data_IF_534383244542
#
_entry.id   IF_534383244542
#
_cell.length_a   1.000
_cell.length_b   1.000
_cell.length_c   1.000
_cell.angle_alpha   90.00
_cell.angle_beta   90.00
_cell.angle_gamma   90.00
#
_symmetry.space_group_name_H-M   'P 1'
#
loop_
_entity.id
_entity.type
_entity.pdbx_description
1 polymer ?
#
# COMPACT_ATOMS: atom_id res chain seq x y z
N UNK A 1 16.92 -10.54 5.07
CA UNK A 1 16.87 -8.88 5.23
C UNK A 1 16.76 -8.48 6.39
N UNK A 2 15.81 -9.08 7.00
CA UNK A 2 15.40 -8.41 8.66
C UNK A 2 16.42 -8.79 9.31
N UNK A 3 16.40 -10.21 9.32
CA UNK A 3 17.97 -10.69 10.38
C UNK A 3 19.34 -9.57 10.80
N UNK A 4 19.47 -9.35 8.93
CA UNK A 4 20.40 -8.37 9.04
C UNK A 4 20.44 -7.20 9.60
N UNK A 5 19.28 -6.38 9.38
CA UNK A 5 19.28 -5.30 9.96
C UNK A 5 19.13 -5.18 11.94
N UNK A 6 18.70 -6.19 11.99
CA UNK A 6 18.96 -6.33 13.47
C UNK A 6 20.02 -7.23 13.78
N UNK A 7 20.75 -7.68 13.05
CA UNK A 7 22.15 -7.56 13.68
C UNK A 7 23.28 -6.80 13.48
N UNK A 8 23.12 -5.80 12.52
CA UNK A 8 23.85 -4.78 12.60
C UNK A 8 23.74 -4.16 13.54
N UNK A 9 22.47 -3.55 13.70
CA UNK A 9 22.28 -2.37 15.23
C UNK A 9 22.80 -3.25 16.60
N UNK A 10 22.53 -4.34 16.72
CA UNK A 10 22.73 -5.21 17.81
C UNK A 10 24.60 -5.18 17.98
N UNK A 11 25.41 -5.49 16.84
CA UNK A 11 26.87 -5.00 16.66
C UNK A 11 27.24 -3.76 16.74
N UNK A 12 26.41 -2.71 17.06
CA UNK A 12 27.06 -1.51 17.27
C UNK A 12 27.65 -0.52 16.24
N UNK A 13 27.05 -1.63 15.08
CA UNK A 13 27.74 -0.67 13.61
C UNK A 13 26.77 0.21 13.19
N UNK A 14 25.40 0.65 13.51
CA UNK A 14 24.20 1.30 12.78
C UNK A 14 23.72 1.78 14.45
N UNK A 15 23.45 2.96 14.33
CA UNK A 15 21.88 2.98 15.53
C UNK A 15 20.89 2.69 14.82
N UNK A 16 20.20 2.20 15.58
CA UNK A 16 18.84 2.17 15.95
C UNK A 16 17.67 3.30 14.75
N UNK A 17 18.09 4.35 15.55
CA UNK A 17 17.82 5.85 15.11
C UNK A 17 17.97 6.07 13.41
N UNK A 18 18.91 5.48 12.76
CA UNK A 18 19.18 5.51 11.46
C UNK A 18 17.84 4.83 10.93
N UNK A 19 17.15 4.36 11.18
CA UNK A 19 16.01 3.72 10.30
C UNK A 19 14.88 5.00 9.57
N UNK A 20 15.20 6.24 10.27
CA UNK A 20 14.28 6.87 10.15
C UNK A 20 15.00 7.96 9.16
N UNK A 21 16.24 7.72 9.07
CA UNK A 21 16.70 8.25 7.30
C UNK A 21 16.26 6.96 6.49
N UNK A 22 16.79 5.76 6.70
CA UNK A 22 16.08 5.07 5.78
C UNK A 22 14.75 5.35 5.51
N UNK A 23 13.81 5.21 6.24
CA UNK A 23 12.39 5.72 5.84
C UNK A 23 12.28 6.83 5.22
N UNK A 24 12.80 8.02 5.48
CA UNK A 24 12.85 9.38 4.59
C UNK A 24 13.40 9.06 2.98
N UNK A 25 14.32 8.31 2.54
CA UNK A 25 14.69 7.75 1.90
C UNK A 25 13.67 6.90 0.88
N UNK A 26 13.68 5.83 1.70
CA UNK A 26 12.07 5.23 1.35
C UNK A 26 11.30 6.20 0.72
N UNK A 27 10.41 7.04 1.62
CA UNK A 27 9.48 7.91 0.82
C UNK A 27 9.55 8.93 0.15
N UNK A 28 10.42 9.66 0.27
CA UNK A 28 11.09 10.89 -1.41
C UNK A 28 12.11 10.32 -2.16
N UNK A 29 12.24 9.08 -2.12
CA UNK A 29 13.17 8.62 -3.53
C UNK A 29 12.29 7.41 -4.02
N UNK A 30 12.37 6.28 -3.27
CA UNK A 30 12.09 4.92 -3.61
C UNK A 30 10.45 4.38 -3.95
N UNK A 31 9.25 5.55 -3.07
CA UNK A 31 8.01 5.44 -3.22
C UNK A 31 7.71 5.85 -4.64
N UNK A 32 8.47 7.16 -4.65
CA UNK A 32 7.29 7.59 -5.88
C UNK A 32 8.14 7.18 -7.04
N UNK A 33 9.66 6.73 -7.25
CA UNK A 33 9.63 5.73 -8.27
C UNK A 33 9.36 4.41 -8.59
N UNK A 34 8.93 3.67 -7.83
CA UNK A 34 7.37 2.46 -7.66
C UNK A 34 6.67 3.38 -8.01
N UNK A 35 5.80 4.26 -7.82
CA UNK A 35 4.25 4.52 -8.42
C UNK A 35 4.54 4.84 -9.68
N UNK A 36 5.49 5.65 -9.87
CA UNK A 36 5.72 6.03 -11.72
C UNK A 36 6.15 4.97 -12.27
N UNK A 37 6.75 3.70 -11.79
CA UNK A 37 6.74 2.61 -12.79
C UNK A 37 6.13 1.42 -12.81
N UNK A 38 5.20 1.80 -12.09
CA UNK A 38 3.93 0.72 -11.62
C UNK A 38 2.73 0.88 -12.97
N UNK A 39 2.81 2.36 -13.40
CA UNK A 39 2.19 2.69 -14.43
C UNK A 39 2.67 2.66 -15.55
N UNK A 40 3.91 2.07 -15.77
CA UNK A 40 4.32 2.49 -17.24
C UNK A 40 4.89 0.97 -17.69
N UNK A 41 2.99 0.53 -17.84
CA UNK A 41 2.44 -0.82 -18.36
C UNK A 41 1.87 -0.21 -20.02
N UNK A 42 1.64 -1.40 -20.96
CA UNK A 42 1.19 -0.93 -22.43
C UNK A 42 -0.72 -1.08 -21.91
N UNK A 43 -0.87 0.23 -22.58
CA UNK A 43 -2.72 0.61 -22.44
C UNK A 43 -3.28 -0.41 -23.29
N UNK A 44 -4.31 -1.03 -22.60
CA UNK A 44 -5.26 -2.16 -23.47
C UNK A 44 -6.75 -1.69 -22.77
N UNK A 45 -7.73 -1.48 -23.49
CA UNK A 45 -9.16 -1.34 -22.93
C UNK A 45 -9.56 -2.44 -21.96
N UNK A 46 -9.11 -3.66 -21.98
CA UNK A 46 -8.85 -4.62 -20.82
C UNK A 46 -8.67 -3.67 -19.49
N UNK A 47 -6.90 -3.52 -19.78
CA UNK A 47 -6.55 -3.33 -18.54
C UNK A 47 -6.92 -1.84 -18.09
N UNK A 48 -7.24 -1.05 -18.69
CA UNK A 48 -8.20 0.31 -18.26
C UNK A 48 -9.24 -0.29 -17.25
N UNK A 49 -10.16 -0.68 -18.04
CA UNK A 49 -11.33 -1.18 -17.36
C UNK A 49 -11.11 -1.66 -16.20
N UNK A 50 -10.09 -2.87 -15.75
CA UNK A 50 -9.77 -3.60 -14.80
C UNK A 50 -9.29 -2.57 -14.19
N UNK A 51 -8.43 -1.49 -14.50
CA UNK A 51 -7.83 -0.06 -13.41
C UNK A 51 -8.83 0.17 -12.51
N UNK A 52 -10.07 0.50 -13.68
CA UNK A 52 -10.90 1.66 -13.21
C UNK A 52 -11.85 1.10 -12.34
N UNK A 53 -11.98 -0.07 -12.23
CA UNK A 53 -12.68 -1.12 -11.14
C UNK A 53 -12.09 -1.35 -10.17
N UNK A 54 -10.76 -1.58 -10.23
CA UNK A 54 -9.65 -1.51 -9.17
C UNK A 54 -9.95 -0.37 -8.09
N UNK A 55 -9.45 0.88 -8.80
CA UNK A 55 -10.26 2.15 -8.27
C UNK A 55 -11.57 2.17 -7.20
N UNK A 56 -12.67 1.44 -7.71
CA UNK A 56 -13.83 1.62 -7.62
C UNK A 56 -13.92 0.57 -6.27
N UNK A 57 -13.50 -0.89 -6.42
CA UNK A 57 -13.43 -1.54 -5.29
C UNK A 57 -12.56 -1.02 -4.39
N UNK A 58 -11.12 -0.61 -4.32
CA UNK A 58 -10.67 0.26 -3.56
C UNK A 58 -11.20 1.48 -3.21
N UNK A 59 -11.92 1.93 -3.06
CA UNK A 59 -13.15 3.14 -2.77
C UNK A 59 -14.23 2.76 -1.82
N UNK A 60 -14.37 1.79 -2.29
CA UNK A 60 -15.45 1.14 -1.68
C UNK A 60 -15.40 0.27 -0.13
N UNK A 61 -13.91 -0.43 -0.64
CA UNK A 61 -13.37 -1.22 0.84
C UNK A 61 -13.16 -0.27 1.59
N UNK A 62 -12.11 1.15 1.58
CA UNK A 62 -12.17 1.88 2.16
C UNK A 62 -12.81 2.41 3.41
N UNK A 63 -14.31 3.15 2.41
CA UNK A 63 -15.36 3.32 3.10
C UNK A 63 -16.03 2.58 3.87
N UNK A 64 -15.97 1.05 3.58
CA UNK A 64 -16.47 -0.40 4.37
C UNK A 64 -15.75 0.10 5.89
N UNK A 65 -14.64 -0.39 5.28
CA UNK A 65 -13.39 -0.01 6.70
C UNK A 65 -13.44 1.63 7.39
N UNK A 66 -13.87 2.36 7.04
CA UNK A 66 -13.85 3.63 7.98
C UNK A 66 -15.30 3.80 9.05
N UNK A 67 -16.02 3.26 8.14
CA UNK A 67 -16.91 3.39 8.46
C UNK A 67 -17.10 1.73 9.91
N UNK A 68 -17.03 0.61 9.35
CA UNK A 68 -16.66 -0.48 10.23
C UNK A 68 -16.12 0.22 11.73
N UNK A 69 -14.33 0.87 11.45
CA UNK A 69 -13.90 1.36 12.53
C UNK A 69 -14.46 2.30 13.47
N UNK A 70 -15.37 3.36 12.62
CA UNK A 70 -16.32 4.20 13.66
C UNK A 70 -17.41 3.13 14.28
N UNK A 71 -17.88 2.32 13.93
CA UNK A 71 -19.09 1.45 14.40
C UNK A 71 -18.38 1.28 16.02
N UNK A 72 -17.30 0.28 15.52
CA UNK A 72 -16.50 -0.65 16.83
C UNK A 72 -15.54 0.23 17.81
N UNK A 73 -15.23 1.02 17.08
CA UNK A 73 -14.34 2.18 17.67
C UNK A 73 -14.75 2.82 19.10
N UNK A 74 -16.16 2.94 19.27
CA UNK A 74 -16.44 3.32 20.35
C UNK A 74 -16.67 2.70 21.26
N UNK A 75 -17.56 1.56 21.50
CA UNK A 75 -17.20 0.13 22.42
C UNK A 75 -16.53 0.10 22.42
N UNK A 76 -14.80 -0.70 21.81
CA UNK A 76 -13.86 -1.17 22.16
C UNK A 76 -12.87 -0.03 22.61
N UNK A 77 -13.32 1.33 22.59
CA UNK A 77 -12.30 2.26 22.98
C UNK A 77 -11.20 2.47 22.39
N UNK A 78 -10.98 2.46 21.19
CA UNK A 78 -9.99 2.73 20.02
C UNK A 78 -9.49 3.64 19.98
N UNK A 79 -8.22 4.09 20.39
CA UNK A 79 -6.81 4.57 20.12
C UNK A 79 -7.23 5.47 18.40
N UNK A 80 -6.58 6.69 18.57
CA UNK A 80 -6.43 7.03 17.10
C UNK A 80 -5.38 6.42 16.11
N UNK A 81 -4.44 5.90 16.45
CA UNK A 81 -3.42 5.17 15.92
C UNK A 81 -4.03 4.12 16.32
N UNK A 82 -4.77 3.10 16.94
CA UNK A 82 -4.99 1.52 16.69
C UNK A 82 -6.79 1.43 15.43
N UNK A 83 -7.00 2.97 15.13
CA UNK A 83 -7.98 3.23 14.18
C UNK A 83 -7.27 3.43 12.98
N UNK A 84 -6.53 4.08 13.08
CA UNK A 84 -5.55 4.59 11.93
C UNK A 84 -4.80 2.89 11.09
N UNK A 85 -4.58 2.18 12.37
CA UNK A 85 -3.49 0.77 12.14
C UNK A 85 -4.90 -0.56 11.26
N UNK A 86 -5.96 -0.01 11.80
CA UNK A 86 -6.87 -1.38 11.22
C UNK A 86 -7.37 -0.77 9.81
N UNK A 87 -7.24 0.58 9.51
CA UNK A 87 -7.97 1.33 8.51
C UNK A 87 -7.19 1.56 7.37
N UNK A 88 -5.74 1.74 7.85
CA UNK A 88 -4.63 2.07 6.49
C UNK A 88 -3.38 1.10 6.76
N UNK A 89 -3.18 0.11 6.08
CA UNK A 89 -2.42 -1.18 6.11
C UNK A 89 -1.03 -0.73 5.18
N UNK A 90 0.07 -0.85 5.87
CA UNK A 90 1.66 -0.64 5.01
C UNK A 90 1.50 -2.11 4.31
N UNK A 91 1.10 -1.80 3.03
CA UNK A 91 0.70 -2.82 1.95
C UNK A 91 1.42 -2.41 0.70
N UNK A 92 2.33 -0.95 0.71
CA UNK A 92 2.83 -0.60 -0.50
C UNK A 92 4.19 -1.30 -0.11
N UNK A 93 4.93 -2.01 0.72
CA UNK A 93 5.82 -2.50 1.23
C UNK A 93 5.97 -3.70 1.14
N UNK A 94 4.91 -4.43 0.96
CA UNK A 94 4.64 -6.27 1.05
C UNK A 94 3.84 -6.46 -0.13
N UNK A 95 3.29 -5.88 -0.44
CA UNK A 95 1.89 -6.38 -1.12
C UNK A 95 2.09 -6.22 -2.92
N UNK A 96 3.21 -5.25 -3.28
CA UNK A 96 3.91 -4.99 -4.68
C UNK A 96 5.04 -6.09 -4.67
N UNK A 97 5.73 -6.56 -4.04
CA UNK A 97 6.51 -7.28 -4.23
C UNK A 97 5.74 -8.69 -4.53
N UNK A 98 5.01 -9.31 -3.66
CA UNK A 98 4.09 -10.17 -3.22
C UNK A 98 3.37 -10.72 -4.63
N UNK A 99 2.54 -9.49 -4.86
CA UNK A 99 1.51 -9.67 -6.43
C UNK A 99 2.78 -10.23 -7.52
N UNK A 100 3.80 -9.32 -7.37
CA UNK A 100 4.71 -9.32 -8.30
C UNK A 100 5.08 -11.17 -8.64
N UNK A 101 5.71 -11.49 -7.47
CA UNK A 101 5.88 -12.79 -7.32
C UNK A 101 5.12 -14.02 -7.67
N UNK A 102 3.57 -13.53 -7.17
CA UNK A 102 2.80 -15.00 -7.14
C UNK A 102 1.90 -14.84 -7.98
N UNK A 103 1.62 -13.54 -8.25
CA UNK A 103 0.44 -13.19 -9.77
C UNK A 103 1.51 -12.97 -10.70
N UNK A 104 2.73 -12.27 -10.95
CA UNK A 104 3.17 -11.99 -12.04
C UNK A 104 3.05 -9.98 -12.35
N UNK A 105 3.82 -9.66 -12.93
CA UNK A 105 3.61 -8.04 -12.92
C UNK A 105 2.79 -7.25 -13.53
N UNK A 106 2.18 -7.97 -14.51
CA UNK A 106 0.84 -7.81 -15.02
C UNK A 106 -0.33 -7.15 -13.91
N UNK A 107 -0.31 -7.95 -13.03
CA UNK A 107 -1.44 -7.58 -11.43
C UNK A 107 -0.85 -6.33 -11.00
N UNK A 108 0.36 -6.05 -11.31
CA UNK A 108 0.87 -5.05 -10.43
C UNK A 108 0.36 -3.21 -10.46
N UNK A 109 -0.45 -3.15 -11.73
CA UNK A 109 -1.22 -2.16 -11.85
C UNK A 109 -2.43 -2.24 -11.04
N UNK A 110 -3.05 -3.42 -10.76
CA UNK A 110 -4.09 -3.45 -9.99
C UNK A 110 -4.48 -2.71 -8.58
N UNK A 111 -2.96 -3.79 -7.96
CA UNK A 111 -1.94 -3.49 -6.83
C UNK A 111 -1.81 -1.85 -6.78
N UNK A 112 -1.41 -1.39 -7.80
CA UNK A 112 -1.58 0.06 -7.57
C UNK A 112 -2.41 1.07 -7.77
N UNK A 113 -3.26 0.30 -7.90
CA UNK A 113 -4.95 1.23 -7.93
C UNK A 113 -5.24 1.11 -6.24
N UNK A 114 -5.03 -0.09 -5.82
CA UNK A 114 -5.47 0.19 -4.97
C UNK A 114 -4.36 1.28 -3.80
N UNK A 115 -3.43 0.87 -4.01
CA UNK A 115 -2.31 1.29 -3.37
C UNK A 115 -2.54 3.14 -3.40
N UNK A 116 -2.78 3.57 -4.62
CA UNK A 116 -2.91 5.15 -4.82
C UNK A 116 -3.64 5.36 -4.14
N UNK A 117 -5.00 4.76 -4.01
CA UNK A 117 -6.40 5.00 -3.74
C UNK A 117 -6.06 5.39 -1.94
N UNK A 118 -5.34 4.60 -1.27
CA UNK A 118 -4.83 3.90 0.30
C UNK A 118 -4.31 5.05 0.19
N UNK A 119 -3.05 5.53 -0.07
CA UNK A 119 -2.06 6.81 0.03
C UNK A 119 -2.94 8.13 0.19
N UNK A 120 -3.52 8.15 -1.05
CA UNK A 120 -4.95 9.76 -1.05
C UNK A 120 -5.16 9.60 0.81
N UNK A 121 -5.96 8.68 0.88
CA UNK A 121 -6.92 8.51 2.11
C UNK A 121 -6.29 8.34 3.44
N UNK A 122 -4.74 7.79 3.49
CA UNK A 122 -3.78 8.13 4.31
C UNK A 122 -3.19 9.67 4.38
N UNK A 123 -2.79 10.44 3.22
CA UNK A 123 -2.38 11.33 3.33
C UNK A 123 -3.07 12.68 3.73
N UNK A 124 -4.88 12.68 3.62
CA UNK A 124 -6.13 13.02 3.65
C UNK A 124 -6.77 12.96 5.30
N UNK A 125 -7.73 11.97 5.06
CA UNK A 125 -7.90 11.24 6.40
C UNK A 125 -7.39 11.09 7.56
N UNK A 126 -5.93 10.20 7.21
CA UNK A 126 -5.64 9.66 8.65
C UNK A 126 -4.46 10.39 9.08
N UNK A 127 -4.20 11.59 8.32
CA UNK A 127 -3.30 12.82 8.81
C UNK A 127 -4.16 13.82 9.51
N UNK A 128 -5.19 13.54 9.21
CA UNK A 128 -6.06 14.79 10.09
C UNK A 128 -6.50 13.91 11.10
N UNK A 129 -6.69 12.44 11.28
CA UNK A 129 -7.06 12.03 12.53
C UNK A 129 -5.66 12.17 13.54
N UNK A 130 -4.63 11.71 13.10
CA UNK A 130 -3.28 12.13 13.73
C UNK A 130 -3.22 13.82 14.55
N UNK A 131 -3.28 14.54 13.52
CA UNK A 131 -3.10 16.04 14.20
C UNK A 131 -3.98 16.70 15.19
N UNK A 132 -5.39 15.78 15.09
CA UNK A 132 -6.19 16.30 16.00
C UNK A 132 -6.59 17.56 15.57
N UNK A 133 -6.63 18.37 14.52
CA UNK A 133 -7.24 19.51 14.01
C UNK A 133 -7.84 19.18 12.81
N UNK A 134 -9.01 20.10 13.22
CA UNK A 134 -10.35 20.00 12.26
C UNK A 134 -9.57 21.09 10.96
N UNK A 135 -9.30 20.33 9.85
CA UNK A 135 -8.64 21.01 8.86
C UNK A 135 -7.93 20.43 7.93
N UNK A 136 -8.72 20.12 6.79
CA UNK A 136 -7.34 19.40 5.90
C UNK A 136 -6.72 20.69 5.51
N UNK A 137 -5.53 20.43 5.19
CA UNK A 137 -4.55 21.39 5.03
C UNK A 137 -3.92 21.20 4.07
N UNK A 138 -5.16 21.35 2.82
CA UNK A 138 -5.06 20.88 1.07
C UNK A 138 -3.66 20.93 0.22
N UNK A 139 -2.98 22.20 1.24
CA UNK A 139 -1.31 22.31 0.49
C UNK A 139 -0.42 21.67 0.57
N UNK A 140 -0.53 21.03 1.81
CA UNK A 140 -0.10 19.81 2.23
C UNK A 140 -0.01 18.80 1.51
N UNK A 141 -1.36 17.91 1.42
CA UNK A 141 -1.99 17.11 0.57
C UNK A 141 -1.46 17.46 -0.80
N UNK A 142 -1.09 18.48 -1.44
CA UNK A 142 -1.37 18.65 -2.90
C UNK A 142 0.62 18.74 -3.10
N UNK A 143 1.05 19.31 -2.43
CA UNK A 143 2.59 18.97 -2.15
C UNK A 143 3.26 17.71 -1.85
N UNK A 144 2.36 16.59 -1.60
CA UNK A 144 3.06 15.46 -1.35
C UNK A 144 3.96 14.70 -2.54
N UNK A 145 5.35 14.43 -2.42
CA UNK A 145 5.77 13.67 -3.56
C UNK A 145 4.99 12.83 -3.78
N UNK A 146 4.35 11.99 -2.66
CA UNK A 146 4.02 10.11 -3.31
C UNK A 146 2.73 10.42 -4.05
N UNK A 147 1.76 11.60 -3.63
CA UNK A 147 0.78 12.09 -4.61
C UNK A 147 0.90 12.27 -6.03
N UNK A 148 1.79 13.71 -5.81
CA UNK A 148 2.58 14.01 -7.47
C UNK A 148 3.01 12.91 -8.08
N UNK A 149 3.93 11.88 -7.34
CA UNK A 149 3.99 10.43 -8.31
C UNK A 149 2.81 9.96 -8.89
N UNK A 150 1.75 10.05 -8.14
CA UNK A 150 0.67 8.91 -8.60
C UNK A 150 0.15 9.78 -10.11
N UNK A 151 0.10 10.90 -9.86
CA UNK A 151 -0.83 11.61 -10.92
C UNK A 151 -0.02 11.88 -11.88
N UNK A 152 1.40 11.99 -11.54
CA UNK A 152 2.29 12.10 -12.71
C UNK A 152 2.42 10.15 -13.72
N UNK A 153 1.98 9.63 -12.71
CA UNK A 153 1.93 8.10 -13.22
C UNK A 153 0.84 7.79 -13.96
N UNK A 154 -0.22 8.07 -13.46
CA UNK A 154 -1.78 8.10 -13.48
C UNK A 154 -1.60 9.05 -15.39
N UNK A 155 -1.02 10.22 -16.12
CA UNK A 155 -1.27 11.01 -16.69
C UNK A 155 -0.35 9.90 -17.41
N UNK A 156 1.09 9.37 -17.58
CA UNK A 156 1.45 8.63 -18.30
C UNK A 156 0.75 7.26 -18.53
N UNK A 157 0.40 6.94 -17.90
CA UNK A 157 -0.66 5.37 -18.26
C UNK A 157 -1.56 5.87 -18.94
N UNK A 158 -2.15 7.10 -19.47
CA UNK A 158 -3.23 7.70 -20.36
C UNK A 158 -2.86 7.69 -21.16
N UNK A 159 -1.81 8.78 -21.40
CA UNK A 159 -1.09 9.56 -22.68
C UNK A 159 -0.32 8.62 -23.15
N UNK A 160 0.09 7.32 -22.91
CA UNK A 160 0.93 6.27 -23.21
C UNK A 160 2.24 6.89 -23.42
N UNK A 161 2.83 7.96 -23.07
CA UNK A 161 3.83 8.51 -23.02
C UNK A 161 5.04 7.33 -21.94
N UNK A 162 6.00 6.81 -22.72
CA UNK A 162 7.06 6.06 -22.16
C UNK A 162 8.10 6.97 -21.91
N UNK A 163 8.67 6.41 -20.62
CA UNK A 163 9.88 7.09 -20.29
C UNK A 163 10.74 6.55 -21.24
N UNK A 164 12.02 7.56 -21.49
CA UNK A 164 13.40 7.10 -22.15
C UNK A 164 13.87 5.58 -21.14
N UNK A 165 14.65 5.08 -22.37
CA UNK A 165 14.96 3.78 -21.35
C UNK A 165 16.10 3.48 -20.28
N UNK A 166 17.07 4.97 -20.67
CA UNK A 166 17.75 4.92 -19.38
C UNK A 166 16.63 5.41 -17.94
N UNK A 167 16.13 6.08 -17.92
CA UNK A 167 15.37 6.61 -16.85
C UNK A 167 14.05 5.47 -16.59
N UNK A 168 13.91 4.63 -17.00
CA UNK A 168 12.73 3.55 -16.75
C UNK A 168 13.73 2.27 -16.30
N UNK A 169 14.91 2.45 -16.74
CA UNK A 169 15.68 1.15 -16.20
C UNK A 169 16.21 1.48 -14.88
N UNK A 170 16.60 3.10 -14.67
CA UNK A 170 17.41 3.78 -13.60
C UNK A 170 15.68 3.43 -12.45
N UNK A 171 14.68 3.90 -12.88
CA UNK A 171 13.28 3.70 -11.75
C UNK A 171 13.15 2.09 -11.30
N UNK A 172 13.02 1.36 -12.13
CA UNK A 172 12.95 -0.03 -11.96
C UNK A 172 14.17 -0.51 -11.12
N UNK A 173 15.42 -0.59 -11.10
CA UNK A 173 16.24 -0.89 -10.39
C UNK A 173 15.71 -0.09 -8.58
N UNK A 174 15.74 0.88 -8.50
CA UNK A 174 15.67 1.99 -7.30
C UNK A 174 13.95 1.43 -7.11
N UNK A 175 13.26 1.24 -7.67
CA UNK A 175 11.99 0.53 -6.83
C UNK A 175 12.30 -1.12 -6.68
N UNK A 176 13.17 -1.77 -7.14
CA UNK A 176 13.81 -2.88 -6.81
C UNK A 176 14.01 -2.83 -5.01
N UNK A 177 14.26 -1.95 -4.76
CA UNK A 177 15.20 -1.81 -3.39
C UNK A 177 14.41 -1.88 -2.74
N UNK A 178 12.89 -1.16 -2.90
CA UNK A 178 11.74 -0.93 -1.85
C UNK A 178 11.95 -2.42 -0.89
N UNK A 179 11.78 -3.69 -1.46
CA UNK A 179 11.74 -4.72 -0.32
C UNK A 179 12.45 -4.92 0.74
N UNK A 180 13.88 -5.34 0.13
CA UNK A 180 15.14 -5.04 0.53
C UNK A 180 15.74 -3.87 1.77
N UNK A 181 14.91 -2.31 1.46
CA UNK A 181 15.13 -1.45 2.48
C UNK A 181 14.74 -1.36 3.13
N UNK A 182 13.09 -1.68 2.92
CA UNK A 182 12.22 -1.93 4.15
C UNK A 182 12.30 -3.02 4.89
N UNK A 183 12.59 -4.34 4.71
CA UNK A 183 13.30 -5.24 5.73
C UNK A 183 14.57 -5.25 6.31
N UNK A 184 15.43 -4.31 5.79
CA UNK A 184 16.38 -4.12 6.75
C UNK A 184 15.71 -2.88 7.80
N UNK A 185 15.21 -2.23 7.48
CA UNK A 185 14.67 -0.95 8.64
C UNK A 185 13.68 -1.32 9.54
N UNK A 186 12.59 -2.67 8.95
CA UNK A 186 11.91 -3.34 10.03
C UNK A 186 12.87 -4.32 10.93
N UNK A 187 14.16 -4.89 10.22
CA UNK A 187 15.12 -5.36 11.61
C UNK A 187 15.62 -4.49 12.58
N UNK A 188 15.96 -3.38 12.31
CA UNK A 188 16.12 -2.51 12.92
C UNK A 188 15.63 -1.66 13.92
N UNK A 189 14.16 -1.53 13.78
CA UNK A 189 13.52 -1.40 14.47
C UNK A 189 13.12 -2.08 15.77
N UNK A 190 13.30 -3.86 15.01
CA UNK A 190 12.85 -4.53 16.00
C UNK A 190 13.53 -4.53 17.49
N UNK A 191 14.72 -3.81 17.19
CA UNK A 191 16.00 -3.66 17.96
C UNK A 191 15.82 -3.14 19.26
N UNK A 192 14.71 -2.17 19.02
CA UNK A 192 13.72 -1.09 20.32
C UNK A 192 12.95 -1.21 20.84
N UNK A 193 12.36 -2.68 20.58
CA UNK A 193 11.38 -3.47 20.54
C UNK A 193 10.96 -4.17 22.30
N UNK A 194 10.89 -3.85 23.28
CA UNK A 194 10.92 -4.88 24.35
C UNK A 194 9.50 -5.87 24.36
N UNK A 195 10.19 -6.82 23.66
CA UNK A 195 9.46 -8.14 23.49
C UNK A 195 8.08 -8.08 24.80
N UNK A 196 8.72 -8.10 26.24
CA UNK A 196 7.97 -8.99 27.01
C UNK A 196 6.83 -7.30 27.17
N UNK A 197 6.84 -6.34 27.00
CA UNK A 197 5.79 -5.34 27.02
C UNK A 197 4.89 -5.89 25.86
N UNK A 198 5.28 -6.39 24.65
CA UNK A 198 4.40 -6.80 23.73
C UNK A 198 3.66 -7.83 23.86
N UNK A 199 4.07 -9.02 24.74
CA UNK A 199 3.46 -10.20 25.21
C UNK A 199 2.60 -9.77 26.51
N UNK A 200 2.74 -8.88 27.10
CA UNK A 200 1.83 -8.31 28.33
C UNK A 200 0.76 -7.53 27.96
N UNK A 201 0.43 -7.04 27.07
CA UNK A 201 -1.02 -6.44 26.30
C UNK A 201 -1.49 -6.69 25.71
N UNK A 202 -2.86 -7.56 26.29
CA UNK A 202 -3.88 -8.17 25.75
C UNK A 202 -4.59 -7.07 24.15
N UNK A 203 -4.63 -6.36 24.57
CA UNK A 203 -4.69 -5.24 23.85
C UNK A 203 -4.15 -4.94 22.31
N UNK A 204 -2.55 -5.47 22.16
CA UNK A 204 -2.24 -5.86 21.07
C UNK A 204 -2.70 -7.07 20.03
N UNK A 205 -2.99 -7.90 21.05
CA UNK A 205 -3.66 -8.79 20.12
C UNK A 205 -5.06 -8.89 19.36
N UNK A 206 -6.01 -8.27 20.16
CA UNK A 206 -6.96 -7.83 19.81
C UNK A 206 -7.22 -6.82 18.39
N UNK A 207 -5.85 -6.35 18.55
CA UNK A 207 -5.92 -5.06 16.80
C UNK A 207 -5.31 -6.18 16.11
N UNK A 208 -4.31 -7.09 16.61
CA UNK A 208 -4.14 -7.81 15.45
C UNK A 208 -4.69 -9.14 14.85
N UNK A 209 -5.73 -9.44 15.60
CA UNK A 209 -6.78 -10.60 15.54
C UNK A 209 -8.04 -9.49 14.42
N UNK A 210 -8.31 -8.64 14.59
CA UNK A 210 -9.34 -7.35 14.24
C UNK A 210 -8.66 -7.30 13.04
N UNK A 211 -7.14 -7.24 12.50
CA UNK A 211 -6.18 -6.67 11.21
C UNK A 211 -6.53 -7.44 10.72
N UNK A 212 -5.90 -8.89 11.02
CA UNK A 212 -5.17 -10.41 10.35
C UNK A 212 -6.71 -10.86 10.21
N UNK A 213 -7.53 -11.21 10.56
CA UNK A 213 -8.38 -12.07 10.68
C UNK A 213 -9.97 -11.43 10.57
N UNK A 214 -10.39 -10.49 11.40
CA UNK A 214 -11.99 -10.24 11.06
C UNK A 214 -11.93 -9.46 9.95
N UNK A 215 -11.11 -8.13 9.82
CA UNK A 215 -11.47 -7.10 8.44
C UNK A 215 -11.08 -8.16 6.71
N UNK A 216 -10.23 -8.94 7.34
CA UNK A 216 -10.00 -9.65 5.63
C UNK A 216 -11.69 -10.46 5.33
N UNK A 217 -11.94 -10.86 6.38
CA UNK A 217 -12.86 -11.97 6.35
C UNK A 217 -14.29 -11.18 5.93
N UNK A 218 -14.25 -9.80 6.69
CA UNK A 218 -15.45 -8.92 6.27
C UNK A 218 -15.44 -8.44 4.72
N UNK A 219 -14.22 -8.10 4.40
CA UNK A 219 -14.24 -7.57 3.33
C UNK A 219 -13.89 -8.47 2.40
N UNK A 220 -13.88 -9.96 2.50
CA UNK A 220 -14.20 -10.90 1.63
C UNK A 220 -15.67 -11.44 1.67
N UNK A 221 -16.41 -11.20 2.88
CA UNK A 221 -17.70 -11.32 2.66
C UNK A 221 -18.46 -10.23 1.94
N UNK A 222 -18.24 -8.95 2.48
CA UNK A 222 -18.71 -8.11 1.29
C UNK A 222 -18.43 -7.71 0.13
N UNK A 223 -17.24 -8.61 -0.05
CA UNK A 223 -17.24 -8.23 -1.49
C UNK A 223 -18.13 -9.36 -2.61
N UNK A 224 -17.76 -10.24 -1.56
CA UNK A 224 -18.67 -11.97 -1.98
C UNK A 224 -20.05 -11.28 -2.27
N UNK A 225 -21.21 -10.26 -1.27
CA UNK A 225 -22.32 -9.97 -1.64
C UNK A 225 -22.66 -8.87 -3.32
N UNK A 226 -21.16 -8.09 -3.22
CA UNK A 226 -21.37 -6.87 -4.13
C UNK A 226 -20.95 -7.61 -5.52
N UNK A 227 -21.92 -7.29 -6.74
CA UNK A 227 -21.61 -7.92 -8.20
C UNK A 227 -20.41 -7.30 -8.98
N UNK A 228 -19.47 -6.69 -8.05
CA UNK A 228 -18.16 -6.38 -8.56
C UNK A 228 -17.33 -7.62 -8.35
N UNK A 229 -17.85 -8.24 -7.81
CA UNK A 229 -16.62 -9.65 -7.51
C UNK A 229 -16.76 -10.79 -9.60
N UNK A 230 -18.18 -10.51 -9.50
CA UNK A 230 -18.34 -11.43 -10.67
C UNK A 230 -17.98 -10.57 -12.12
N UNK A 231 -17.92 -9.26 -11.92
CA UNK A 231 -17.74 -8.18 -13.31
C UNK A 231 -16.05 -8.60 -12.98
N UNK A 232 -15.35 -8.37 -11.79
CA UNK A 232 -14.00 -8.89 -11.86
C UNK A 232 -13.43 -9.70 -12.84
N UNK A 233 -14.37 -10.98 -12.33
CA UNK A 233 -14.04 -12.50 -12.98
C UNK A 233 -14.65 -12.52 -14.36
N UNK A 234 -15.62 -11.59 -14.40
CA UNK A 234 -15.49 -11.55 -16.12
C UNK A 234 -14.94 -11.19 -16.78
N UNK A 235 -13.83 -9.88 -16.57
CA UNK A 235 -13.02 -8.83 -17.04
C UNK A 235 -11.74 -9.14 -16.83
N UNK A 236 -11.37 -10.51 -16.16
CA UNK A 236 -10.06 -11.46 -15.69
C UNK A 236 -9.90 -13.00 -16.60
N UNK A 237 -11.15 -13.00 -16.98
CA UNK A 237 -10.87 -14.29 -17.89
C UNK A 237 -10.82 -13.94 -18.97
N UNK A 238 -10.19 -14.97 -19.97
CA UNK A 238 -9.37 -14.85 -21.21
C UNK A 238 -10.75 -14.72 -21.93
N UNK A 239 -11.09 -14.23 -22.76
CA UNK A 239 -12.08 -13.74 -23.80
C UNK A 239 -11.90 -15.28 -24.70
N UNK A 240 -12.91 -15.82 -24.77
CA UNK A 240 -12.80 -16.85 -26.10
C UNK A 240 -12.64 -16.08 -27.44
N UNK A 241 -12.36 -14.73 -27.60
CA UNK A 241 -12.05 -14.26 -29.11
C UNK A 241 -10.70 -14.26 -28.99
N UNK A 242 -9.71 -13.92 -28.20
CA UNK A 242 -8.56 -13.57 -28.22
C UNK A 242 -7.91 -14.71 -29.29
N UNK A 243 -7.72 -13.84 -30.37
CA UNK A 243 -6.86 -14.63 -31.48
C UNK A 243 -5.55 -15.32 -31.29
N UNK A 244 -4.55 -15.22 -29.98
CA UNK A 244 -3.51 -15.82 -29.83
C UNK A 244 -3.94 -17.21 -29.51
N UNK A 245 -4.87 -18.34 -29.39
CA UNK A 245 -4.99 -19.60 -28.15
C UNK A 245 -5.46 -20.08 -30.11
N UNK A 246 -5.50 -20.17 -31.00
CA UNK A 246 -5.56 -20.96 -31.85
C UNK A 246 -4.52 -21.36 -32.92
#
# INVERSE_FOLDING_TARGET
>A
MMSCGFTVVKCGLIDAKSSRTLSVICIYIIMPCVMINAFQIEYSRSIRNGFLLAVAAAILIHIFLLVFVQIIGKPLKLSVVEKESIIYSNSGNLVIPLVTVVLGEKWVIYASAFLSVQMILMWTHGQSLMEAKAGINWKKILCNINLIAIILGIVLFFTQIRLPVILGNTMSQISATLGPVCMIMLGMTMTEVKWKDIFSHSRIYLITILKMVVTPLLILLFLKYLPVASICLLYTSPSPRDPKTS
#
